data_IF_142526429255
#
_entry.id   IF_142526429255
#
_cell.length_a   1.000
_cell.length_b   1.000
_cell.length_c   1.000
_cell.angle_alpha   90.00
_cell.angle_beta   90.00
_cell.angle_gamma   90.00
#
_symmetry.space_group_name_H-M   'P 1'
#
loop_
_entity.id
_entity.type
_entity.pdbx_description
1 polymer ?
#
# COMPACT_ATOMS: atom_id res chain seq x y z
N UNK A 1 -8.38 -31.85 8.91
CA UNK A 1 -7.65 -30.83 8.95
C UNK A 1 -7.51 -29.57 8.65
N UNK A 2 -7.20 -29.18 9.92
CA UNK A 2 -7.94 -27.58 10.05
C UNK A 2 -7.48 -26.70 8.82
N UNK A 3 -8.86 -26.01 8.47
CA UNK A 3 -7.80 -25.09 7.28
C UNK A 3 -7.82 -23.49 7.93
N UNK A 4 -6.47 -23.23 8.33
CA UNK A 4 -5.94 -21.76 8.83
C UNK A 4 -6.32 -20.85 8.20
N UNK A 5 -7.80 -19.92 8.53
CA UNK A 5 -7.49 -19.21 8.02
C UNK A 5 -6.74 -17.66 8.36
N UNK A 6 -5.80 -17.54 8.20
CA UNK A 6 -4.92 -16.56 8.69
C UNK A 6 -5.79 -15.39 8.01
N UNK A 7 -6.35 -14.42 9.21
CA UNK A 7 -6.87 -13.00 8.97
C UNK A 7 -5.87 -12.18 8.71
N UNK A 8 -5.51 -11.99 7.26
CA UNK A 8 -4.44 -11.12 7.18
C UNK A 8 -5.34 -9.69 6.94
N UNK A 9 -4.34 -9.20 8.31
CA UNK A 9 -4.52 -7.32 8.10
C UNK A 9 -3.39 -6.40 7.01
N UNK A 10 -3.91 -5.93 6.55
CA UNK A 10 -2.86 -4.87 5.99
C UNK A 10 -2.94 -3.45 6.53
N UNK A 11 -1.67 -3.01 6.50
CA UNK A 11 -1.92 -1.47 6.61
C UNK A 11 -1.90 -0.57 5.11
N UNK A 12 -2.92 0.36 5.17
CA UNK A 12 -3.22 0.82 4.15
C UNK A 12 -3.39 2.49 4.35
N UNK A 13 -3.49 3.12 2.94
CA UNK A 13 -3.76 4.86 3.28
C UNK A 13 -4.32 5.56 1.75
N UNK A 14 -5.21 5.97 1.70
CA UNK A 14 -5.79 6.50 0.37
C UNK A 14 -4.39 7.91 0.07
N UNK A 15 -4.54 7.45 -1.02
CA UNK A 15 -3.43 8.74 -1.83
C UNK A 15 -4.26 9.63 -3.07
N UNK A 16 -4.30 10.66 -2.85
CA UNK A 16 -4.69 11.35 -3.81
C UNK A 16 -4.22 12.63 -4.43
N UNK A 17 -2.80 13.24 -3.57
CA UNK A 17 -2.56 13.90 -3.98
C UNK A 17 -0.87 13.86 -3.36
N UNK A 18 0.12 14.42 -4.01
CA UNK A 18 1.54 14.79 -3.87
C UNK A 18 1.65 15.04 -2.08
N UNK A 19 2.11 14.55 -1.34
CA UNK A 19 2.04 15.13 0.27
C UNK A 19 1.13 13.69 1.30
N UNK A 20 0.50 13.18 0.34
CA UNK A 20 -0.43 12.36 1.49
C UNK A 20 0.63 11.00 1.28
N UNK A 21 0.84 10.37 2.34
CA UNK A 21 1.31 9.34 2.65
C UNK A 21 2.66 9.53 2.66
N UNK A 22 3.07 10.45 3.00
CA UNK A 22 4.93 10.87 3.29
C UNK A 22 5.32 9.86 3.75
N UNK A 23 5.09 8.63 4.41
CA UNK A 23 6.47 7.69 4.82
C UNK A 23 6.55 6.81 3.78
N UNK A 24 5.60 6.70 2.79
CA UNK A 24 5.97 6.13 1.52
C UNK A 24 7.17 6.37 0.25
N UNK A 25 7.32 7.86 0.15
CA UNK A 25 7.66 8.51 -0.46
C UNK A 25 7.54 9.33 -2.15
N UNK A 26 6.14 9.13 -2.26
CA UNK A 26 5.96 9.24 -3.75
C UNK A 26 6.06 10.26 -4.21
N UNK A 27 6.72 10.38 -5.32
CA UNK A 27 7.12 11.23 -5.96
C UNK A 27 6.56 12.11 -7.28
N UNK A 28 6.71 12.96 -7.77
CA UNK A 28 5.80 13.78 -8.90
C UNK A 28 6.25 12.73 -10.24
N UNK A 29 4.98 12.07 -10.84
CA UNK A 29 5.26 11.74 -12.29
C UNK A 29 5.25 12.53 -13.52
N UNK A 30 6.45 12.83 -13.80
CA UNK A 30 6.54 14.05 -14.37
C UNK A 30 5.78 15.18 -14.81
N UNK A 31 5.14 15.77 -15.51
CA UNK A 31 4.08 16.71 -15.54
C UNK A 31 2.54 16.36 -14.99
N UNK A 32 2.44 15.67 -14.60
CA UNK A 32 0.93 15.01 -14.42
C UNK A 32 0.75 15.26 -12.58
N UNK A 33 -0.43 15.37 -12.35
CA UNK A 33 -1.35 15.06 -10.69
C UNK A 33 -0.46 13.57 -10.26
N UNK A 34 -0.41 13.04 -11.10
CA UNK A 34 -0.29 11.27 -10.73
C UNK A 34 1.46 11.44 -9.59
N UNK A 35 1.15 10.58 -8.62
CA UNK A 35 2.83 10.08 -8.42
C UNK A 35 3.21 9.08 -8.53
N UNK A 36 4.83 8.63 -8.08
CA UNK A 36 5.70 7.72 -8.61
C UNK A 36 5.78 7.21 -7.63
N UNK A 37 5.64 5.94 -7.30
CA UNK A 37 6.39 4.92 -6.35
C UNK A 37 7.31 3.84 -6.79
N UNK A 38 8.60 4.45 -6.32
CA UNK A 38 9.67 3.45 -6.72
C UNK A 38 9.55 2.05 -6.04
N UNK A 39 9.78 0.92 -6.46
CA UNK A 39 10.12 -0.33 -6.27
C UNK A 39 11.36 -0.13 -5.25
N UNK A 40 11.17 -1.08 -4.31
CA UNK A 40 12.24 -0.94 -2.81
C UNK A 40 13.25 -2.32 -3.43
N UNK A 41 13.10 -2.72 -4.57
CA UNK A 41 13.69 -4.27 -4.45
C UNK A 41 13.45 -4.35 -6.24
N UNK A 42 14.77 -3.87 -7.22
CA UNK A 42 14.89 -3.92 -8.82
C UNK A 42 15.41 -5.02 -9.20
N UNK A 43 15.82 -5.92 -8.22
CA UNK A 43 15.92 -7.18 -8.92
C UNK A 43 14.25 -8.43 -8.85
N UNK A 44 13.21 -7.72 -7.73
CA UNK A 44 12.43 -8.99 -7.30
C UNK A 44 11.55 -7.74 -8.46
N UNK A 45 11.21 -6.79 -9.21
CA UNK A 45 10.40 -6.61 -9.73
C UNK A 45 11.13 -5.62 -11.46
N UNK A 46 10.78 -6.03 -12.14
CA UNK A 46 11.21 -5.93 -13.64
C UNK A 46 11.08 -4.13 -14.12
N UNK A 47 10.21 -3.44 -13.13
CA UNK A 47 10.34 -2.14 -13.36
C UNK A 47 10.28 -1.15 -11.80
N UNK A 48 11.33 -0.38 -12.38
CA UNK A 48 11.90 0.44 -11.28
C UNK A 48 10.80 1.38 -10.66
N UNK A 49 9.66 0.94 -10.68
CA UNK A 49 8.18 1.60 -9.86
C UNK A 49 7.07 1.46 -10.62
N UNK A 50 6.02 2.19 -9.65
CA UNK A 50 4.44 2.17 -10.13
C UNK A 50 3.81 3.53 -10.40
N UNK A 51 3.11 3.79 -10.98
CA UNK A 51 2.48 5.22 -11.37
C UNK A 51 1.49 4.79 -10.07
N UNK A 52 1.03 6.30 -9.47
CA UNK A 52 0.08 6.16 -8.18
C UNK A 52 -0.88 7.16 -8.80
N UNK A 53 -2.37 7.11 -9.02
CA UNK A 53 -3.05 7.95 -9.33
C UNK A 53 -4.46 8.06 -8.20
N UNK A 54 -5.03 9.11 -8.37
CA UNK A 54 -5.41 10.23 -7.11
C UNK A 54 -6.55 9.02 -6.95
N UNK A 55 -6.76 8.79 -5.89
CA UNK A 55 -7.95 7.40 -5.29
C UNK A 55 -6.97 5.84 -4.68
N UNK A 56 -5.87 5.93 -5.82
CA UNK A 56 -5.32 4.58 -5.23
C UNK A 56 -4.63 4.73 -3.47
N UNK A 57 -4.86 3.11 -3.51
CA UNK A 57 -3.91 2.85 -2.39
C UNK A 57 -2.76 2.40 -2.06
N UNK A 58 -2.38 2.97 -0.95
CA UNK A 58 -0.76 2.80 -0.71
C UNK A 58 -1.03 1.78 0.42
N UNK A 59 -0.02 0.73 0.31
CA UNK A 59 -0.49 -0.29 1.23
C UNK A 59 1.09 -0.79 1.72
N UNK A 60 1.03 -0.50 2.86
CA UNK A 60 2.38 -1.07 4.09
C UNK A 60 2.92 -1.74 4.07
N UNK A 61 4.05 -3.11 3.89
CA UNK A 61 3.53 -4.06 3.55
C UNK A 61 5.61 -4.62 4.86
N UNK A 62 5.87 -5.54 5.52
CA UNK A 62 7.25 -5.82 5.68
C UNK A 62 7.73 -6.45 5.00
N UNK A 63 8.93 -6.68 4.33
CA UNK A 63 9.61 -7.95 3.99
C UNK A 63 10.70 -8.61 4.90
N UNK A 64 10.46 -9.76 4.63
CA UNK A 64 11.43 -10.44 6.14
C UNK A 64 12.79 -10.64 5.26
N UNK A 65 12.87 -10.66 3.95
CA UNK A 65 14.01 -11.20 3.41
C UNK A 65 15.02 -9.90 3.51
N UNK A 66 14.52 -8.55 3.63
CA UNK A 66 15.65 -7.24 3.55
C UNK A 66 15.32 -6.81 4.89
N UNK A 67 14.26 -7.18 5.78
CA UNK A 67 14.26 -6.71 7.01
C UNK A 67 13.71 -4.96 6.97
N UNK A 68 12.80 -4.84 5.50
CA UNK A 68 12.28 -3.62 5.86
C UNK A 68 10.93 -3.51 5.44
N UNK A 69 10.85 -2.28 5.52
CA UNK A 69 8.96 -1.70 5.11
C UNK A 69 9.13 -1.57 3.83
N UNK A 70 8.09 -2.16 3.47
CA UNK A 70 8.39 -1.32 1.82
C UNK A 70 6.63 -0.92 1.54
N UNK A 71 6.39 -0.28 0.49
CA UNK A 71 5.09 0.08 0.14
C UNK A 71 4.58 -0.14 -1.55
N UNK A 72 3.39 -0.13 -1.35
CA UNK A 72 3.41 -0.48 -3.32
C UNK A 72 1.99 -0.35 -3.27
N UNK A 73 1.41 0.59 -4.39
CA UNK A 73 0.26 1.20 -5.28
C UNK A 73 -0.64 -0.09 -5.09
N UNK A 74 -1.95 0.28 -5.19
CA UNK A 74 -2.61 -0.55 -5.16
C UNK A 74 -4.14 0.37 -6.11
N UNK A 75 -4.47 -0.17 -6.86
CA UNK A 75 -6.01 0.55 -7.79
C UNK A 75 -7.10 0.86 -6.85
N UNK A 76 -7.72 1.54 -6.79
CA UNK A 76 -8.81 2.29 -5.94
C UNK A 76 -9.73 0.83 -6.16
N UNK A 77 -9.97 0.29 -7.24
CA UNK A 77 -11.19 -0.73 -6.93
C UNK A 77 -11.13 -1.86 -6.80
N UNK A 78 -9.81 -2.23 -6.70
CA UNK A 78 -8.84 -3.46 -6.74
C UNK A 78 -9.21 -3.40 -5.09
N UNK A 79 -8.56 -2.50 -4.69
CA UNK A 79 -8.20 -2.53 -2.98
C UNK A 79 -9.65 -2.38 -2.54
N UNK A 80 -11.14 -1.99 -2.99
CA UNK A 80 -12.09 -1.61 -2.22
C UNK A 80 -13.03 -3.42 -2.34
N UNK A 81 -12.88 -3.78 -3.50
CA UNK A 81 -13.53 -4.89 -3.89
C UNK A 81 -12.87 -5.96 -2.87
N UNK A 82 -11.58 -5.85 -2.56
CA UNK A 82 -10.72 -7.70 -2.39
C UNK A 82 -10.26 -7.05 -0.50
N UNK A 83 -10.72 -5.47 -0.21
CA UNK A 83 -10.14 -5.32 1.42
C UNK A 83 -11.56 -4.30 2.30
N UNK A 84 -12.26 -4.59 3.31
CA UNK A 84 -12.59 -4.07 3.87
C UNK A 84 -11.92 -3.06 5.18
N UNK A 85 -12.27 -1.84 5.41
CA UNK A 85 -11.32 -1.22 6.28
C UNK A 85 -11.83 -1.68 7.82
N UNK A 86 -10.91 -1.89 9.04
CA UNK A 86 -11.43 -2.25 10.46
C UNK A 86 -11.86 -1.24 11.14
N UNK A 87 -12.90 -1.12 11.93
CA UNK A 87 -13.01 -0.61 12.72
C UNK A 87 -12.35 -0.83 14.24
N UNK A 88 -11.00 -1.09 14.25
CA UNK A 88 -10.63 -1.29 15.43
C UNK A 88 -9.93 -0.34 16.05
N UNK A 89 -10.50 0.43 17.56
CA UNK A 89 -9.83 1.07 18.12
C UNK A 89 -8.61 0.65 18.95
N UNK A 90 -7.78 -0.61 19.18
CA UNK A 90 -6.79 -1.17 19.53
C UNK A 90 -6.24 -1.43 18.36
N UNK A 91 -5.85 -0.28 16.83
CA UNK A 91 -4.85 -0.45 15.99
C UNK A 91 -4.45 1.00 16.25
N UNK A 92 -2.93 0.66 16.90
CA UNK A 92 -1.97 1.40 16.82
C UNK A 92 -0.74 2.29 15.58
N UNK A 93 -1.46 1.15 14.36
CA UNK A 93 -0.89 2.01 13.07
C UNK A 93 -1.17 3.36 12.87
N UNK A 94 0.04 3.61 11.52
CA UNK A 94 0.20 5.06 11.14
C UNK A 94 -1.34 5.50 10.03
N UNK A 95 -1.68 4.23 9.48
CA UNK A 95 -2.55 4.24 8.54
C UNK A 95 -3.31 3.32 8.85
N UNK A 96 -4.93 3.29 8.34
CA UNK A 96 -6.03 2.47 8.47
C UNK A 96 -5.15 0.74 8.29
N UNK A 97 -6.15 0.31 8.89
CA UNK A 97 -6.01 -1.44 9.06
C UNK A 97 -7.32 -2.33 8.13
N UNK A 98 -7.39 -2.95 7.20
CA UNK A 98 -7.85 -3.47 6.38
C UNK A 98 -7.66 -5.01 6.52
N UNK A 99 -9.01 -5.39 5.99
CA UNK A 99 -9.04 -7.21 5.83
C UNK A 99 -9.46 -7.73 5.06
N UNK A 100 -9.26 -8.90 4.33
CA UNK A 100 -9.83 -9.32 3.16
C UNK A 100 -11.57 -8.99 3.41
N UNK A 101 -12.18 -8.46 2.35
CA UNK A 101 -13.55 -8.71 2.24
C UNK A 101 -14.32 -9.78 1.66
#
# INVERSE_FOLDING_TARGET
>A
MDTYRKTETVEAEQWNKLGDVKEAGVQKYEQTKDGWLRNPDRIRYDRPGRRVRSGDYIVKAYDIETDSTVYYPVPKEEFESNWSKVKNPEWEGDGDAYVPA
#
